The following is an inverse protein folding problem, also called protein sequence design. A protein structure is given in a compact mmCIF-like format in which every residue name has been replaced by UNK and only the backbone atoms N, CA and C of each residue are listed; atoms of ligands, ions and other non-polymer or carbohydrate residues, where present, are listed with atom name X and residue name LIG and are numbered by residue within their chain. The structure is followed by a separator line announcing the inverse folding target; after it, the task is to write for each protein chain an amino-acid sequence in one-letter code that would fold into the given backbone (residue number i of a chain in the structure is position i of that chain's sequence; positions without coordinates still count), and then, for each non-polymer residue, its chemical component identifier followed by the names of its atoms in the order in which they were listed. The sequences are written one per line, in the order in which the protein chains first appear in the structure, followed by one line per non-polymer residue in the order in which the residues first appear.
data_IF_638997659474
#
_entry.id   IF_638997659474
#
_cell.length_a   1.000
_cell.length_b   1.000
_cell.length_c   1.000
_cell.angle_alpha   90.00
_cell.angle_beta   90.00
_cell.angle_gamma   90.00
#
_symmetry.space_group_name_H-M   'P 1'
#
loop_
_entity.id
_entity.type
_entity.pdbx_description
1 polymer ?
#
# COMPACT_ATOMS: atom_id res chain seq x y z
N UNK A 1 13.65 -3.32 10.86
CA UNK A 1 12.38 -4.20 10.63
C UNK A 1 10.93 -3.14 10.47
N UNK A 2 11.48 -2.09 11.86
CA UNK A 2 10.16 -1.01 11.92
C UNK A 2 10.10 -0.19 10.98
N UNK A 3 11.03 0.48 9.92
CA UNK A 3 10.28 1.21 8.71
C UNK A 3 9.89 0.39 7.85
N UNK A 4 10.01 -0.88 7.35
CA UNK A 4 9.50 -1.65 6.45
C UNK A 4 8.06 -2.10 6.76
N UNK A 5 7.57 -2.38 8.06
CA UNK A 5 6.74 -2.63 8.76
C UNK A 5 5.77 -1.18 8.90
N UNK A 6 5.65 -0.54 9.19
CA UNK A 6 5.42 1.12 8.84
C UNK A 6 4.72 1.66 7.73
N UNK A 7 5.95 1.01 6.59
CA UNK A 7 5.58 1.32 5.43
C UNK A 7 4.55 0.51 4.91
N UNK A 8 4.45 -0.81 4.84
CA UNK A 8 3.09 -1.50 5.39
C UNK A 8 2.28 -1.65 6.02
N UNK A 9 1.99 -1.20 6.84
CA UNK A 9 0.75 -0.66 7.82
C UNK A 9 0.07 1.20 7.06
N UNK A 10 0.90 1.66 6.81
CA UNK A 10 1.06 2.96 6.06
C UNK A 10 0.21 2.64 4.45
N UNK A 11 0.45 1.59 3.53
CA UNK A 11 0.00 1.37 2.69
C UNK A 11 -0.76 0.94 3.03
N UNK A 12 -1.34 0.11 3.63
CA UNK A 12 -2.60 -0.64 4.08
C UNK A 12 -3.48 0.22 4.41
N UNK A 13 -3.65 1.52 5.05
CA UNK A 13 -4.30 2.64 5.25
C UNK A 13 -4.91 3.08 4.24
N UNK A 14 -3.79 3.45 3.28
CA UNK A 14 -4.12 3.93 2.03
C UNK A 14 -5.36 3.38 1.48
N UNK A 15 -4.96 2.58 1.04
CA UNK A 15 -5.85 1.03 0.26
C UNK A 15 -7.53 0.94 1.07
N UNK A 16 -7.17 0.98 2.47
CA UNK A 16 -8.71 1.15 3.53
C UNK A 16 -9.67 2.31 2.93
N UNK A 17 -8.36 3.62 2.93
CA UNK A 17 -9.02 4.98 2.84
C UNK A 17 -9.60 4.75 1.40
N UNK A 18 -9.00 4.60 0.10
CA UNK A 18 -9.63 4.61 -1.56
C UNK A 18 -9.98 3.24 -1.64
N UNK A 19 -10.74 2.19 -0.55
CA UNK A 19 -11.81 1.54 -0.65
C UNK A 19 -13.27 2.04 0.03
N UNK A 20 -12.91 2.59 0.99
CA UNK A 20 -14.01 3.69 1.32
C UNK A 20 -14.15 4.77 0.93
N UNK A 21 -13.71 5.42 -0.15
CA UNK A 21 -14.03 6.80 -1.01
C UNK A 21 -14.64 5.93 -1.89
N UNK A 22 -14.14 4.95 -2.85
CA UNK A 22 -14.93 3.86 -3.78
C UNK A 22 -16.58 4.16 -3.66
N UNK A 23 -16.88 3.56 -2.27
CA UNK A 23 -18.01 3.21 -1.70
C UNK A 23 -18.98 4.41 -1.51
N UNK A 24 -18.08 6.00 -1.38
CA UNK A 24 -18.86 7.18 -1.09
C UNK A 24 -19.32 7.47 -3.09
N UNK A 25 -18.46 7.45 -3.92
CA UNK A 25 -18.33 7.61 -5.14
C UNK A 25 -19.86 6.70 -5.69
N UNK A 26 -19.42 5.66 -5.41
CA UNK A 26 -20.62 4.52 -5.87
C UNK A 26 -21.62 4.69 -5.24
N UNK A 27 -22.04 5.19 -3.98
CA UNK A 27 -23.46 6.11 -3.24
C UNK A 27 -24.28 7.57 -3.78
N UNK A 28 -22.99 8.24 -4.24
CA UNK A 28 -23.16 9.22 -5.02
C UNK A 28 -23.54 9.79 -5.91
N UNK A 29 -23.32 8.37 -7.21
CA UNK A 29 -23.60 7.66 -8.50
C UNK A 29 -25.11 7.63 -8.11
N UNK A 30 -25.31 6.89 -7.49
CA UNK A 30 -26.90 6.56 -6.96
C UNK A 30 -28.11 7.62 -6.83
N UNK A 31 -27.26 8.62 -5.99
CA UNK A 31 -28.02 9.66 -5.87
C UNK A 31 -27.59 11.07 -7.38
N UNK A 32 -27.72 10.67 -8.19
CA UNK A 32 -26.80 11.21 -9.50
C UNK A 32 -25.88 12.72 -9.07
N UNK A 33 -25.56 12.75 -8.38
CA UNK A 33 -24.49 13.51 -8.35
C UNK A 33 -22.94 13.17 -8.81
N UNK A 34 -22.79 13.30 -10.29
CA UNK A 34 -21.88 12.24 -11.06
C UNK A 34 -20.89 13.18 -11.24
N UNK A 35 -20.96 14.48 -11.00
CA UNK A 35 -20.02 15.37 -11.11
C UNK A 35 -18.84 15.11 -9.65
N UNK A 36 -19.41 15.15 -8.67
CA UNK A 36 -18.92 14.72 -7.34
C UNK A 36 -18.14 13.27 -7.20
N UNK A 37 -18.69 12.47 -7.69
CA UNK A 37 -18.50 11.06 -7.57
C UNK A 37 -17.44 10.89 -8.65
N UNK A 38 -16.98 11.53 -10.08
CA UNK A 38 -16.15 11.65 -10.52
C UNK A 38 -14.66 11.74 -9.96
N UNK A 39 -14.84 12.72 -9.52
CA UNK A 39 -13.72 13.53 -8.45
C UNK A 39 -13.75 12.34 -7.05
N UNK A 40 -14.02 12.11 -6.80
CA UNK A 40 -13.97 10.94 -4.97
C UNK A 40 -13.73 10.29 -5.96
N UNK A 41 -13.83 9.12 -6.99
CA UNK A 41 -13.38 8.09 -7.99
C UNK A 41 -12.00 7.97 -8.08
N UNK A 42 -11.08 9.34 -8.47
CA UNK A 42 -10.09 9.99 -9.10
C UNK A 42 -9.24 9.96 -7.78
N UNK A 43 -9.51 10.59 -7.31
CA UNK A 43 -8.39 10.87 -5.27
C UNK A 43 -9.04 9.35 -4.83
N UNK A 44 -9.68 8.42 -4.68
CA UNK A 44 -9.56 6.73 -4.49
C UNK A 44 -8.41 6.38 -5.28
N UNK A 45 -8.51 6.44 -6.52
CA UNK A 45 -7.90 5.58 -7.23
C UNK A 45 -6.65 6.07 -6.63
N UNK A 46 -5.88 7.05 -7.04
CA UNK A 46 -4.76 8.12 -6.19
C UNK A 46 -4.07 7.21 -4.97
N UNK A 47 -4.95 7.46 -3.92
CA UNK A 47 -4.65 6.57 -2.61
C UNK A 47 -4.29 5.40 -3.02
N UNK A 48 -5.36 4.21 -3.75
CA UNK A 48 -4.99 2.85 -4.23
C UNK A 48 -3.22 2.84 -4.64
N UNK A 49 -2.98 3.88 -5.25
CA UNK A 49 -1.93 3.25 -5.94
C UNK A 49 -0.87 3.58 -5.48
N UNK A 50 -0.78 5.09 -4.27
CA UNK A 50 -0.15 5.17 -3.13
C UNK A 50 0.21 3.68 -2.07
N UNK A 51 -1.10 3.63 -2.15
CA UNK A 51 -0.70 2.46 -1.15
C UNK A 51 -0.38 1.23 -1.23
N UNK A 52 -0.43 0.66 -2.22
CA UNK A 52 0.12 -0.26 -3.22
C UNK A 52 1.72 -0.03 -3.55
N UNK A 53 2.18 0.99 -3.72
CA UNK A 53 3.42 1.54 -3.75
C UNK A 53 4.34 1.26 -2.50
N UNK A 54 3.39 1.82 -0.88
CA UNK A 54 4.03 1.71 -0.15
C UNK A 54 3.89 -0.01 0.77
N UNK A 55 3.16 -0.75 0.14
CA UNK A 55 3.24 -2.00 0.75
C UNK A 55 4.18 -2.83 -0.04
N UNK A 56 4.31 -1.93 -1.55
CA UNK A 56 5.35 -3.36 -2.18
C UNK A 56 6.81 -2.89 -2.02
N UNK A 57 7.35 -1.70 -1.35
CA UNK A 57 8.18 -1.18 -1.10
C UNK A 57 8.68 -1.60 0.35
N UNK A 58 7.28 -1.73 1.17
CA UNK A 58 8.04 -2.50 2.34
C UNK A 58 8.00 -3.43 2.50
N UNK A 59 7.38 -4.31 1.44
CA UNK A 59 7.61 -5.71 1.38
C UNK A 59 9.27 -6.22 1.03
N UNK A 60 9.38 -5.46 -0.17
CA UNK A 60 10.94 -5.49 -0.84
C UNK A 60 11.68 -5.25 0.25
N UNK A 61 11.75 -4.07 0.74
CA UNK A 61 13.01 -4.03 1.91
C UNK A 61 12.93 -5.07 3.14
N UNK A 62 11.89 -5.97 3.50
CA UNK A 62 11.63 -6.66 4.30
C UNK A 62 12.59 -8.11 4.01
N UNK A 63 12.25 -8.33 2.57
CA UNK A 63 12.70 -9.43 1.99
C UNK A 63 14.12 -9.31 1.49
N UNK A 64 14.96 -8.30 1.24
CA UNK A 64 16.14 -7.59 0.85
C UNK A 64 16.89 -7.92 2.14
N UNK A 65 16.44 -7.26 3.47
CA UNK A 65 17.06 -8.06 4.73
C UNK A 65 17.22 -9.50 5.17
N UNK A 66 15.88 -9.88 4.74
CA UNK A 66 16.09 -11.50 5.36
C UNK A 66 17.00 -11.74 4.25
N UNK A 67 17.40 -11.66 2.96
CA UNK A 67 18.34 -12.64 2.23
C UNK A 67 19.36 -11.91 2.54
N UNK A 68 20.04 -10.68 2.55
CA UNK A 68 21.63 -10.12 3.35
C UNK A 68 21.33 -10.73 4.78
N UNK A 69 20.51 -11.26 5.75
CA UNK A 69 20.86 -11.84 6.98
C UNK A 69 21.03 -13.43 6.28
N UNK A 70 20.64 -13.67 5.51
CA UNK A 70 20.54 -15.32 5.19
C UNK A 70 22.13 -15.84 4.57
N UNK A 71 22.65 -14.63 4.19
CA UNK A 71 23.52 -14.65 2.85
C UNK A 71 25.03 -14.74 3.98
N UNK A 72 24.79 -13.78 4.87
CA UNK A 72 25.54 -13.55 6.42
C UNK A 72 25.99 -14.84 6.88
N UNK A 73 25.08 -15.17 7.32
CA UNK A 73 25.02 -16.42 7.87
C UNK A 73 25.74 -17.72 7.37
N UNK A 74 25.46 -17.92 6.15
CA UNK A 74 26.03 -18.67 5.28
C UNK A 74 27.79 -18.70 5.03
N UNK A 75 27.76 -17.79 4.83
CA UNK A 75 29.28 -17.27 4.82
C UNK A 75 30.22 -17.42 6.16
N UNK A 76 29.66 -17.65 7.51
CA UNK A 76 30.15 -17.74 8.73
C UNK A 76 30.52 -19.04 8.59
N UNK A 77 29.51 -20.06 8.55
CA UNK A 77 29.49 -21.57 7.99
C UNK A 77 30.43 -22.26 7.26
N UNK A 78 30.76 -21.61 6.62
CA UNK A 78 31.98 -22.06 5.69
C UNK A 78 33.08 -21.62 5.69
N UNK A 79 33.27 -20.47 6.52
CA UNK A 79 34.52 -19.92 6.88
C UNK A 79 34.95 -20.25 8.05
#
# INVERSE_FOLDING_TARGET
MIISIILIVLGVLYLMRGLWLLGIAAFNEGVKQTGLASSIRNEAITFKLIGLILTATGIAINFSKRLTKLNSQELRRKS
#
